data_IF_856646979576
#
_entry.id   IF_856646979576
#
_cell.length_a   1.000
_cell.length_b   1.000
_cell.length_c   1.000
_cell.angle_alpha   90.00
_cell.angle_beta   90.00
_cell.angle_gamma   90.00
#
_symmetry.space_group_name_H-M   'P 1'
#
loop_
_entity.id
_entity.type
_entity.pdbx_description
1 polymer ?
#
# COMPACT_ATOMS: atom_id res chain seq x y z
N UNK A 1 -9.53 -10.66 53.08
CA UNK A 1 -8.34 -9.45 52.97
C UNK A 1 -7.96 -9.19 51.42
N UNK A 2 -8.70 -8.47 50.88
CA UNK A 2 -8.75 -7.33 50.42
C UNK A 2 -7.17 -6.91 49.77
N UNK A 3 -7.45 -6.76 48.51
CA UNK A 3 -6.69 -5.58 47.52
C UNK A 3 -7.95 -6.11 46.28
N UNK A 4 -8.34 -4.39 45.95
CA UNK A 4 -8.83 -3.36 45.12
C UNK A 4 -8.24 -2.63 44.51
N UNK A 5 -8.39 -2.81 42.76
CA UNK A 5 -7.65 -1.65 42.55
C UNK A 5 -6.66 -0.58 42.28
N UNK A 6 -6.09 -0.90 40.73
CA UNK A 6 -5.78 0.28 40.26
C UNK A 6 -6.01 -0.08 38.29
N UNK A 7 -6.63 0.98 37.45
CA UNK A 7 -7.21 1.01 36.04
C UNK A 7 -5.38 1.58 35.19
N UNK A 8 -5.11 0.58 34.44
CA UNK A 8 -4.01 2.22 33.36
C UNK A 8 -4.78 2.19 32.51
N UNK A 9 -5.71 3.75 32.24
CA UNK A 9 -5.97 4.37 31.31
C UNK A 9 -5.44 5.85 31.84
N UNK A 10 -4.31 5.96 31.25
CA UNK A 10 -3.86 7.71 31.89
C UNK A 10 -2.00 7.13 30.92
N UNK A 11 -1.87 7.13 29.99
CA UNK A 11 -0.23 8.01 29.62
C UNK A 11 -0.57 9.15 28.80
N UNK A 12 -0.18 10.50 29.80
CA UNK A 12 0.21 11.45 29.41
C UNK A 12 0.45 11.72 28.21
N UNK A 13 -0.16 12.82 27.57
CA UNK A 13 0.36 13.90 26.32
C UNK A 13 1.60 14.02 26.61
N UNK A 14 2.82 13.39 25.77
CA UNK A 14 3.92 13.72 25.49
C UNK A 14 4.15 14.92 24.44
N UNK A 15 4.41 16.18 24.67
CA UNK A 15 4.59 17.17 24.10
C UNK A 15 6.13 17.51 24.15
N UNK A 16 6.39 16.79 23.35
CA UNK A 16 8.04 16.97 22.94
C UNK A 16 8.61 17.30 21.17
N UNK A 17 8.37 18.17 20.53
CA UNK A 17 9.53 18.63 19.65
C UNK A 17 10.46 18.59 19.74
N UNK A 18 11.01 16.93 19.17
CA UNK A 18 12.39 16.43 18.91
C UNK A 18 12.11 15.69 17.62
N UNK A 19 12.75 15.89 16.44
CA UNK A 19 13.35 15.64 15.60
C UNK A 19 13.79 14.25 15.55
N UNK A 20 13.18 13.34 14.88
CA UNK A 20 13.43 12.02 15.32
C UNK A 20 14.14 11.74 13.74
N UNK A 21 15.17 12.48 13.29
CA UNK A 21 16.51 12.30 12.28
C UNK A 21 17.31 11.42 12.28
N UNK A 22 16.64 9.90 11.69
CA UNK A 22 17.53 9.04 11.48
C UNK A 22 16.22 8.05 10.54
N UNK A 23 16.90 7.58 9.56
CA UNK A 23 16.15 6.45 8.67
C UNK A 23 16.37 4.96 9.32
N UNK A 24 17.68 4.91 9.77
CA UNK A 24 17.99 3.74 10.20
C UNK A 24 17.21 3.47 11.34
N UNK A 25 16.37 4.46 12.28
CA UNK A 25 15.56 4.10 13.25
C UNK A 25 14.34 3.36 12.73
N UNK A 26 13.89 3.76 11.79
CA UNK A 26 12.67 3.65 10.72
C UNK A 26 12.38 2.15 10.53
N UNK A 27 14.10 2.13 9.94
CA UNK A 27 14.59 0.45 9.26
C UNK A 27 14.73 -0.15 10.40
N UNK A 28 15.32 0.09 11.62
CA UNK A 28 15.42 -0.97 12.80
C UNK A 28 13.47 -1.37 13.34
N UNK A 29 13.09 -0.13 13.13
CA UNK A 29 11.48 -0.50 13.99
C UNK A 29 10.63 -1.26 12.94
N UNK A 30 11.18 -0.90 11.28
CA UNK A 30 10.71 -1.96 10.18
C UNK A 30 10.78 -3.33 10.43
N UNK A 31 12.48 -3.79 10.34
CA UNK A 31 13.14 -4.64 10.84
C UNK A 31 12.22 -5.69 11.97
N UNK A 32 12.34 -4.85 13.09
CA UNK A 32 11.84 -5.53 14.49
C UNK A 32 10.42 -5.78 14.53
N UNK A 33 9.23 -4.94 13.94
CA UNK A 33 8.14 -5.19 13.27
C UNK A 33 8.08 -6.45 12.35
N UNK A 34 8.94 -6.67 11.57
CA UNK A 34 8.85 -7.96 9.97
C UNK A 34 9.28 -9.22 11.01
N UNK A 35 10.50 -8.94 11.96
CA UNK A 35 10.64 -10.10 12.43
C UNK A 35 10.04 -10.86 13.72
N UNK A 36 9.13 -10.38 14.33
CA UNK A 36 8.47 -10.08 15.61
C UNK A 36 7.20 -10.48 14.45
N UNK A 37 6.87 -10.34 13.61
CA UNK A 37 5.85 -11.02 12.29
C UNK A 37 6.40 -12.07 11.31
N UNK A 38 7.57 -12.61 11.66
CA UNK A 38 7.50 -13.88 10.60
C UNK A 38 7.30 -14.86 11.54
N UNK A 39 6.64 -15.09 13.17
CA UNK A 39 6.13 -16.12 13.51
C UNK A 39 4.44 -16.07 12.67
N UNK A 40 4.26 -15.02 11.96
CA UNK A 40 2.79 -15.30 10.78
C UNK A 40 2.91 -15.89 9.28
N UNK A 41 4.25 -16.70 9.39
CA UNK A 41 3.87 -17.03 7.58
C UNK A 41 3.82 -18.64 8.55
N UNK A 42 3.01 -18.94 8.78
CA UNK A 42 2.28 -20.08 8.33
C UNK A 42 1.28 -20.35 7.83
N UNK A 43 1.99 -20.43 6.62
CA UNK A 43 1.36 -20.88 5.07
C UNK A 43 1.39 -22.24 4.96
N UNK A 44 1.21 -23.26 5.99
CA UNK A 44 0.71 -24.73 5.86
C UNK A 44 -0.69 -24.98 6.59
N UNK A 45 -1.63 -24.37 5.59
CA UNK A 45 -2.54 -24.35 6.54
C UNK A 45 -3.57 -25.65 5.51
N UNK A 46 -3.31 -26.67 5.77
CA UNK A 46 -4.38 -28.07 5.32
C UNK A 46 -4.33 -28.15 6.66
N UNK A 47 -5.47 -28.33 6.77
CA UNK A 47 -5.71 -29.02 8.28
C UNK A 47 -6.91 -30.33 7.50
N UNK A 48 -6.59 -31.22 7.70
CA UNK A 48 -7.70 -32.56 7.61
C UNK A 48 -8.56 -32.54 8.83
N UNK A 49 -9.54 -32.48 8.58
CA UNK A 49 -10.85 -32.70 9.48
C UNK A 49 -11.49 -33.64 9.31
N UNK A 50 -11.42 -34.97 9.84
CA UNK A 50 -11.60 -36.19 10.14
C UNK A 50 -13.41 -36.49 10.34
N UNK A 51 -14.24 -36.07 9.37
CA UNK A 51 -15.73 -36.02 9.35
C UNK A 51 -16.14 -37.18 10.11
N UNK A 52 -16.46 -38.06 10.98
CA UNK A 52 -17.08 -38.76 11.02
C UNK A 52 -18.90 -38.59 10.62
N UNK A 53 -19.43 -39.60 10.16
CA UNK A 53 -20.96 -39.55 10.15
C UNK A 53 -21.48 -39.85 11.56
N UNK A 54 -22.09 -38.62 12.02
CA UNK A 54 -22.80 -38.37 13.34
C UNK A 54 -24.01 -38.36 13.37
N UNK A 55 -24.74 -39.17 13.89
CA UNK A 55 -26.13 -39.24 13.57
C UNK A 55 -26.98 -38.43 14.69
N UNK A 56 -27.38 -36.90 14.08
CA UNK A 56 -28.43 -36.24 15.35
C UNK A 56 -29.12 -35.31 14.31
N UNK A 57 -30.62 -35.65 13.65
CA UNK A 57 -30.90 -34.15 14.31
C UNK A 57 -31.44 -33.85 12.38
N UNK A 58 -31.93 -34.21 11.74
CA UNK A 58 -32.54 -33.27 10.35
C UNK A 58 -33.73 -32.29 11.08
N UNK A 59 -33.44 -31.19 11.25
CA UNK A 59 -34.39 -30.20 11.39
C UNK A 59 -34.30 -29.34 10.28
N UNK A 60 -35.42 -29.83 8.96
CA UNK A 60 -36.24 -28.97 7.94
C UNK A 60 -35.63 -27.51 8.05
N UNK A 61 -35.46 -26.53 7.84
CA UNK A 61 -34.41 -25.22 7.98
C UNK A 61 -34.55 -24.73 6.90
N UNK A 62 -35.91 -24.24 6.37
CA UNK A 62 -36.44 -23.39 5.01
C UNK A 62 -35.30 -22.27 4.92
N UNK A 63 -34.58 -21.62 3.85
CA UNK A 63 -34.40 -20.51 3.12
C UNK A 63 -33.78 -19.68 4.55
N UNK A 64 -32.55 -19.85 5.34
CA UNK A 64 -31.76 -19.08 5.94
C UNK A 64 -30.73 -18.41 5.13
N UNK A 65 -30.80 -17.47 5.01
CA UNK A 65 -30.39 -16.50 3.76
C UNK A 65 -29.00 -16.31 4.48
N UNK A 66 -27.84 -16.42 3.78
CA UNK A 66 -26.59 -16.78 4.10
C UNK A 66 -26.34 -15.16 4.57
N UNK A 67 -25.35 -14.95 5.53
CA UNK A 67 -24.98 -13.29 5.82
C UNK A 67 -23.93 -13.65 5.71
N UNK A 68 -22.55 -13.57 4.74
CA UNK A 68 -21.20 -13.60 4.74
C UNK A 68 -20.43 -12.85 5.79
N UNK A 69 -21.15 -11.81 6.96
CA UNK A 69 -20.42 -11.46 8.05
C UNK A 69 -20.22 -12.80 8.92
N UNK A 70 -21.29 -13.37 9.50
CA UNK A 70 -21.56 -14.41 10.12
C UNK A 70 -19.92 -15.73 9.87
N UNK A 71 -19.19 -15.90 8.81
CA UNK A 71 -18.17 -16.15 8.23
C UNK A 71 -16.53 -15.86 8.51
N UNK A 72 -16.95 -14.12 8.48
CA UNK A 72 -15.76 -13.74 8.24
C UNK A 72 -14.57 -13.85 9.85
N UNK A 73 -15.04 -14.36 10.48
CA UNK A 73 -14.47 -14.20 12.05
C UNK A 73 -13.93 -16.09 12.04
N UNK A 74 -14.64 -17.37 11.09
CA UNK A 74 -13.81 -18.32 11.36
C UNK A 74 -12.74 -18.14 9.87
N UNK A 75 -13.30 -17.45 8.99
CA UNK A 75 -11.89 -17.43 7.62
C UNK A 75 -10.40 -16.74 7.91
N UNK A 76 -11.17 -15.57 8.72
CA UNK A 76 -9.50 -14.26 9.24
C UNK A 76 -9.27 -15.36 10.34
N UNK A 77 -9.85 -15.44 11.07
CA UNK A 77 -8.71 -15.84 12.31
C UNK A 77 -8.65 -17.75 12.18
N UNK A 78 -9.03 -18.66 11.56
CA UNK A 78 -8.90 -20.11 11.14
C UNK A 78 -8.97 -20.71 12.44
N UNK A 79 -9.81 -20.73 13.22
CA UNK A 79 -10.34 -21.05 14.35
C UNK A 79 -11.24 -21.78 14.56
N UNK A 80 -10.78 -23.16 14.74
CA UNK A 80 -11.45 -24.66 14.96
C UNK A 80 -12.72 -24.41 16.42
N UNK A 81 -12.52 -23.70 17.09
CA UNK A 81 -13.41 -23.06 18.16
C UNK A 81 -14.24 -22.14 17.67
N UNK A 82 -14.38 -21.25 16.86
CA UNK A 82 -14.99 -20.45 15.93
C UNK A 82 -15.93 -21.72 14.75
N UNK A 83 -15.27 -22.30 14.36
CA UNK A 83 -16.08 -23.22 13.65
C UNK A 83 -16.87 -24.55 14.15
N UNK A 84 -16.58 -25.00 15.59
CA UNK A 84 -17.82 -25.66 16.28
C UNK A 84 -18.54 -24.94 16.93
N UNK A 85 -18.46 -23.63 17.17
CA UNK A 85 -19.82 -22.62 17.74
C UNK A 85 -20.20 -22.74 16.59
N UNK A 86 -19.84 -22.53 15.08
CA UNK A 86 -20.51 -22.35 13.91
C UNK A 86 -21.32 -23.74 13.85
N UNK A 87 -21.54 -25.07 14.47
CA UNK A 87 -21.84 -25.94 14.25
C UNK A 87 -20.89 -27.19 13.20
N UNK A 88 -20.13 -26.46 13.31
CA UNK A 88 -18.92 -27.80 12.54
C UNK A 88 -19.03 -27.87 10.82
N UNK A 89 -18.78 -28.58 10.17
CA UNK A 89 -18.12 -28.80 9.23
C UNK A 89 -19.42 -29.12 7.98
N UNK A 90 -20.57 -29.73 8.57
CA UNK A 90 -21.69 -30.00 8.08
C UNK A 90 -23.07 -28.79 8.32
N UNK A 91 -22.39 -28.13 9.21
CA UNK A 91 -23.58 -27.40 9.23
C UNK A 91 -22.75 -25.83 8.05
N UNK A 92 -21.50 -25.80 8.28
CA UNK A 92 -20.72 -24.82 7.50
C UNK A 92 -20.88 -25.66 5.80
N UNK A 93 -21.41 -26.68 5.31
CA UNK A 93 -21.40 -27.09 4.32
C UNK A 93 -22.87 -26.93 3.76
N UNK A 94 -23.70 -27.09 4.73
CA UNK A 94 -25.01 -26.53 4.66
C UNK A 94 -25.39 -25.05 3.95
N UNK A 95 -24.94 -24.20 4.86
CA UNK A 95 -24.95 -22.80 5.06
C UNK A 95 -24.10 -22.08 3.32
N UNK A 96 -23.25 -23.18 2.81
CA UNK A 96 -22.41 -23.11 1.85
C UNK A 96 -23.11 -23.28 0.79
N UNK A 97 -24.09 -24.36 0.81
CA UNK A 97 -24.95 -24.77 -0.54
C UNK A 97 -24.01 -25.94 -1.07
N UNK A 98 -22.95 -26.24 -0.29
CA UNK A 98 -21.94 -27.51 -0.91
C UNK A 98 -21.82 -28.87 -0.54
N UNK A 99 -21.58 -29.49 -1.74
CA UNK A 99 -21.64 -31.05 -1.61
C UNK A 99 -20.13 -31.51 -0.47
N UNK A 100 -20.41 -32.08 0.65
CA UNK A 100 -18.70 -32.47 0.91
C UNK A 100 -18.25 -33.32 0.37
N UNK A 101 -18.92 -34.49 -0.45
CA UNK A 101 -17.61 -35.10 -1.21
C UNK A 101 -17.33 -34.95 -2.84
N UNK A 102 -18.46 -34.03 -3.34
CA UNK A 102 -18.33 -33.67 -5.14
C UNK A 102 -18.30 -31.90 -5.20
N UNK A 103 -18.08 -31.75 -4.21
CA UNK A 103 -18.09 -29.88 -3.61
C UNK A 103 -18.83 -28.99 -4.57
N UNK A 104 -18.67 -28.25 -5.16
CA UNK A 104 -19.56 -27.63 -5.91
C UNK A 104 -19.83 -28.15 -7.18
N UNK A 105 -21.20 -28.04 -7.57
CA UNK A 105 -21.97 -28.32 -9.14
C UNK A 105 -21.84 -27.08 -9.93
N UNK A 106 -20.69 -27.02 -10.52
CA UNK A 106 -20.84 -25.47 -11.51
C UNK A 106 -21.11 -25.82 -12.77
N UNK A 107 -22.36 -26.63 -12.90
CA UNK A 107 -22.98 -26.64 -13.86
C UNK A 107 -24.54 -26.24 -13.59
N UNK A 108 -24.85 -25.71 -12.58
CA UNK A 108 -25.84 -24.74 -12.47
C UNK A 108 -25.76 -23.11 -12.22
N UNK A 109 -26.34 -22.67 -13.62
CA UNK A 109 -26.10 -20.76 -13.43
C UNK A 109 -26.84 -20.81 -12.22
N UNK A 110 -28.05 -21.07 -11.83
CA UNK A 110 -28.67 -20.76 -11.06
C UNK A 110 -27.96 -20.93 -9.46
N UNK A 111 -27.13 -22.03 -9.54
CA UNK A 111 -26.14 -21.41 -8.25
C UNK A 111 -24.65 -20.29 -8.57
N UNK A 112 -24.58 -20.74 -9.45
CA UNK A 112 -23.36 -19.09 -9.69
C UNK A 112 -24.14 -18.25 -9.42
N UNK A 113 -25.60 -17.69 -9.97
CA UNK A 113 -25.82 -16.49 -9.94
C UNK A 113 -26.50 -16.25 -8.55
N UNK A 114 -26.29 -17.17 -7.40
CA UNK A 114 -26.97 -17.00 -6.24
C UNK A 114 -25.72 -16.79 -5.55
N UNK A 115 -24.38 -17.61 -5.71
CA UNK A 115 -23.37 -16.82 -5.09
C UNK A 115 -23.12 -15.68 -5.92
N UNK A 116 -22.68 -14.87 -6.48
CA UNK A 116 -22.51 -13.88 -6.79
C UNK A 116 -23.57 -12.79 -6.17
N UNK A 117 -24.97 -13.06 -5.77
CA UNK A 117 -25.57 -12.48 -4.82
C UNK A 117 -24.96 -11.83 -3.99
N UNK A 118 -24.97 -13.02 -3.28
CA UNK A 118 -24.39 -13.44 -1.62
C UNK A 118 -23.23 -12.55 -1.18
N UNK A 119 -22.32 -12.74 -2.51
CA UNK A 119 -20.93 -13.23 -1.35
C UNK A 119 -20.36 -11.78 -2.83
N UNK A 120 -20.95 -11.16 -3.69
CA UNK A 120 -20.56 -10.30 -4.57
C UNK A 120 -19.29 -10.72 -5.78
N UNK A 121 -19.01 -10.07 -6.62
CA UNK A 121 -18.63 -10.02 -7.48
C UNK A 121 -17.34 -8.99 -7.36
N UNK A 122 -16.18 -9.96 -6.91
CA UNK A 122 -14.78 -8.94 -7.09
C UNK A 122 -14.30 -8.66 -8.69
N UNK A 123 -14.72 -8.57 -9.51
CA UNK A 123 -14.94 -7.61 -10.63
C UNK A 123 -14.72 -6.14 -10.91
N UNK A 124 -16.00 -5.73 -10.09
CA UNK A 124 -15.93 -4.39 -9.95
C UNK A 124 -14.84 -3.63 -9.21
N UNK A 125 -13.81 -3.79 -8.35
CA UNK A 125 -12.84 -3.95 -7.67
C UNK A 125 -11.72 -4.31 -8.21
N UNK A 126 -11.60 -5.01 -8.64
CA UNK A 126 -10.39 -5.20 -9.87
C UNK A 126 -10.39 -4.83 -10.99
N UNK A 127 -11.74 -4.43 -11.51
CA UNK A 127 -11.53 -2.66 -12.51
C UNK A 127 -11.48 -1.53 -12.42
N UNK A 128 -11.97 -1.11 -10.75
CA UNK A 128 -11.18 0.38 -10.57
C UNK A 128 -9.65 0.10 -10.30
N UNK A 129 -9.51 -0.70 -9.59
CA UNK A 129 -7.69 -0.63 -9.49
C UNK A 129 -7.22 -0.05 -11.25
N UNK A 130 -7.72 -1.30 -12.16
CA UNK A 130 -7.13 -1.21 -13.42
C UNK A 130 -6.86 0.28 -14.12
N UNK A 131 -8.51 0.61 -13.64
CA UNK A 131 -8.61 2.30 -14.19
C UNK A 131 -7.96 3.29 -13.46
N UNK A 132 -7.49 2.84 -11.87
CA UNK A 132 -5.98 3.25 -11.34
C UNK A 132 -4.82 3.09 -11.82
N UNK A 133 -4.94 2.86 -12.84
CA UNK A 133 -3.37 1.85 -13.52
C UNK A 133 -2.66 1.09 -12.39
N UNK A 134 -3.50 0.11 -11.53
CA UNK A 134 -2.58 -0.57 -10.67
C UNK A 134 -2.70 -1.75 -11.47
N UNK A 135 -1.34 -2.39 -11.17
CA UNK A 135 -1.33 -3.86 -12.15
C UNK A 135 -1.54 -4.79 -10.84
N UNK A 136 -2.51 -5.84 -10.94
CA UNK A 136 -3.34 -6.44 -10.42
C UNK A 136 -2.64 -8.09 -10.81
N UNK A 137 -1.77 -8.56 -9.77
CA UNK A 137 -1.54 -10.04 -9.95
C UNK A 137 -2.30 -10.91 -9.04
N UNK A 138 -2.64 -12.38 -9.53
CA UNK A 138 -2.87 -13.27 -8.48
C UNK A 138 -2.22 -14.03 -8.30
N UNK A 139 -1.79 -14.14 -6.93
CA UNK A 139 -0.75 -15.67 -6.22
C UNK A 139 -1.84 -16.16 -5.69
N UNK A 140 -2.23 -17.89 -5.78
CA UNK A 140 -3.04 -18.63 -5.20
C UNK A 140 -1.72 -20.65 -4.84
N UNK A 141 -2.40 -21.25 -3.99
CA UNK A 141 -1.99 -22.28 -4.47
C UNK A 141 -3.08 -23.11 -4.83
N UNK A 142 -4.09 -23.09 -5.77
CA UNK A 142 -4.87 -23.41 -6.16
C UNK A 142 -3.98 -24.42 -7.26
N UNK A 143 -4.97 -25.59 -8.30
CA UNK A 143 -4.64 -25.98 -9.33
C UNK A 143 -5.00 -24.45 -10.11
N UNK A 144 -3.64 -24.75 -11.24
CA UNK A 144 -3.88 -23.74 -12.51
C UNK A 144 -5.07 -23.69 -13.26
N UNK A 145 -5.69 -24.49 -13.36
CA UNK A 145 -6.62 -24.42 -13.96
C UNK A 145 -8.14 -23.30 -13.31
N UNK A 146 -8.13 -24.43 -11.91
CA UNK A 146 -9.01 -23.46 -10.79
C UNK A 146 -9.07 -22.21 -10.60
N UNK A 147 -7.56 -21.50 -10.63
CA UNK A 147 -6.78 -20.42 -10.05
C UNK A 147 -7.00 -19.65 -11.88
N UNK A 148 -6.95 -19.97 -13.16
CA UNK A 148 -7.20 -19.51 -14.23
C UNK A 148 -8.41 -18.72 -14.39
N UNK A 149 -9.77 -19.69 -14.20
CA UNK A 149 -11.07 -19.87 -14.44
C UNK A 149 -11.56 -18.16 -13.11
N UNK A 150 -11.13 -18.53 -12.27
CA UNK A 150 -11.35 -17.66 -10.83
C UNK A 150 -10.79 -16.16 -11.64
N UNK A 151 -9.54 -15.93 -12.45
CA UNK A 151 -8.41 -14.90 -12.70
C UNK A 151 -9.27 -14.18 -13.99
N UNK A 152 -10.03 -15.17 -14.46
CA UNK A 152 -10.83 -14.93 -15.70
C UNK A 152 -12.04 -13.94 -15.08
N UNK A 153 -12.59 -14.66 -14.46
CA UNK A 153 -14.32 -14.27 -14.13
C UNK A 153 -14.06 -12.60 -13.77
N UNK A 154 -13.20 -13.05 -12.40
CA UNK A 154 -12.19 -11.47 -11.91
C UNK A 154 -12.10 -10.25 -12.86
N UNK A 155 -12.11 -10.61 -13.84
CA UNK A 155 -11.35 -9.42 -14.55
C UNK A 155 -9.73 -9.47 -14.78
N UNK A 156 -9.14 -10.29 -13.83
CA UNK A 156 -7.31 -9.86 -13.92
C UNK A 156 -6.54 -10.62 -15.16
N UNK A 157 -7.11 -12.17 -15.33
CA UNK A 157 -6.84 -12.35 -16.80
C UNK A 157 -7.96 -12.21 -18.17
N UNK A 158 -7.40 -11.00 -19.32
CA UNK A 158 -8.52 -11.10 -20.05
C UNK A 158 -8.66 -12.09 -21.15
N UNK A 159 -9.74 -12.70 -21.64
CA UNK A 159 -9.82 -13.67 -22.77
C UNK A 159 -9.52 -13.14 -23.55
N UNK A 160 -8.37 -13.37 -24.71
CA UNK A 160 -8.35 -13.21 -25.94
C UNK A 160 -9.06 -14.21 -26.64
N UNK A 161 -8.92 -13.83 -27.77
CA UNK A 161 -9.50 -14.43 -29.40
C UNK A 161 -8.84 -16.19 -29.03
N UNK A 162 -7.38 -15.94 -28.65
CA UNK A 162 -6.08 -16.47 -28.56
C UNK A 162 -5.83 -16.79 -27.23
N UNK A 163 -6.17 -18.29 -26.79
CA UNK A 163 -6.05 -19.27 -25.79
C UNK A 163 -3.74 -18.80 -25.50
N UNK A 164 -3.36 -18.76 -26.26
CA UNK A 164 -1.52 -19.24 -25.94
C UNK A 164 -1.88 -17.79 -25.41
N UNK A 165 -1.73 -16.91 -25.79
CA UNK A 165 -1.33 -15.49 -24.91
C UNK A 165 -2.03 -15.31 -23.64
N UNK A 166 -3.00 -16.52 -23.17
CA UNK A 166 -3.37 -16.13 -21.98
C UNK A 166 -2.30 -17.54 -20.81
N UNK A 167 -1.48 -18.25 -21.45
CA UNK A 167 -1.12 -19.30 -20.79
C UNK A 167 0.15 -18.52 -21.14
N UNK A 168 1.51 -17.68 -21.35
CA UNK A 168 2.10 -16.69 -21.21
C UNK A 168 2.28 -15.88 -19.76
N UNK A 169 0.66 -15.32 -19.13
CA UNK A 169 0.70 -14.81 -18.62
C UNK A 169 0.35 -15.49 -17.00
N UNK A 170 0.74 -16.83 -16.90
CA UNK A 170 0.24 -17.79 -16.03
C UNK A 170 1.47 -18.31 -15.70
N UNK A 171 2.16 -18.47 -14.32
CA UNK A 171 3.32 -19.56 -14.26
C UNK A 171 2.79 -20.55 -12.92
N UNK A 172 3.50 -21.89 -13.04
CA UNK A 172 3.64 -22.27 -11.44
C UNK A 172 4.59 -21.63 -10.75
N UNK A 173 3.98 -21.82 -9.64
CA UNK A 173 5.27 -21.70 -8.02
C UNK A 173 6.54 -22.20 -8.17
N UNK A 174 6.69 -23.70 -9.14
CA UNK A 174 7.83 -24.43 -9.66
C UNK A 174 8.49 -24.04 -10.37
N UNK A 175 7.92 -23.56 -11.41
CA UNK A 175 8.39 -22.82 -12.24
C UNK A 175 9.43 -21.70 -11.88
N UNK A 176 8.71 -20.76 -11.33
CA UNK A 176 9.11 -19.25 -11.32
C UNK A 176 10.31 -19.30 -10.00
N UNK A 177 10.15 -20.16 -9.45
CA UNK A 177 11.09 -20.35 -8.32
C UNK A 177 12.36 -20.53 -8.83
N UNK A 178 12.79 -21.66 -10.36
CA UNK A 178 13.36 -22.21 -10.90
C UNK A 178 13.87 -21.54 -11.95
N UNK A 179 13.53 -19.94 -12.02
CA UNK A 179 14.07 -19.51 -13.41
C UNK A 179 15.47 -18.26 -12.24
N UNK A 180 15.99 -17.79 -13.31
CA UNK A 180 17.52 -17.12 -12.66
C UNK A 180 16.61 -15.99 -12.34
N UNK A 181 17.69 -15.17 -12.00
CA UNK A 181 17.58 -14.32 -11.37
C UNK A 181 16.74 -13.19 -12.03
N UNK A 182 17.50 -13.30 -13.39
CA UNK A 182 17.70 -12.08 -14.78
C UNK A 182 16.25 -12.45 -15.03
N UNK A 183 16.48 -14.11 -15.51
CA UNK A 183 14.62 -14.13 -16.29
C UNK A 183 13.81 -14.41 -15.26
N UNK A 184 13.65 -14.18 -14.38
CA UNK A 184 12.42 -14.35 -13.30
C UNK A 184 12.28 -12.22 -13.22
N UNK A 185 13.19 -11.56 -13.52
CA UNK A 185 13.55 -10.16 -13.37
C UNK A 185 12.32 -9.52 -14.33
N UNK A 186 12.24 -10.30 -15.42
CA UNK A 186 11.63 -10.14 -16.95
C UNK A 186 10.13 -10.33 -16.79
N UNK A 187 10.36 -12.04 -16.61
CA UNK A 187 8.79 -12.47 -16.58
C UNK A 187 8.20 -11.83 -15.48
N UNK A 188 8.35 -11.14 -14.24
CA UNK A 188 7.72 -10.86 -13.24
C UNK A 188 6.58 -9.80 -13.54
N UNK A 189 6.99 -9.26 -14.67
CA UNK A 189 5.97 -7.60 -15.26
C UNK A 189 4.83 -8.34 -16.05
N UNK A 190 5.26 -9.61 -16.59
CA UNK A 190 4.15 -10.30 -17.99
C UNK A 190 3.35 -11.24 -16.88
N UNK A 191 3.88 -11.49 -15.78
CA UNK A 191 3.03 -12.72 -15.10
C UNK A 191 1.68 -11.88 -14.72
N UNK A 192 0.81 -12.55 -14.44
CA UNK A 192 -0.71 -12.09 -14.23
C UNK A 192 -1.78 -12.89 -12.78
N UNK A 193 -1.29 -14.16 -13.04
CA UNK A 193 -1.26 -15.38 -12.29
C UNK A 193 -0.17 -15.95 -11.84
N UNK A 194 -0.27 -16.65 -10.60
CA UNK A 194 0.85 -18.01 -10.54
C UNK A 194 -0.08 -18.68 -9.73
N UNK A 195 0.17 -19.89 -10.03
CA UNK A 195 -0.83 -21.12 -9.46
C UNK A 195 0.40 -22.26 -8.20
N UNK A 196 -0.08 -22.76 -7.83
CA UNK A 196 0.25 -24.29 -7.33
C UNK A 196 1.82 -23.25 -6.37
N UNK A 197 1.38 -22.50 -5.95
CA UNK A 197 2.37 -21.53 -5.02
C UNK A 197 2.66 -21.45 -3.65
N UNK A 198 3.70 -22.18 -2.92
CA UNK A 198 4.42 -22.29 -2.12
C UNK A 198 4.48 -21.06 -1.07
N UNK A 199 4.25 -20.72 0.30
CA UNK A 199 4.66 -19.64 0.84
C UNK A 199 6.10 -18.75 0.16
N UNK A 200 7.05 -19.62 -0.32
CA UNK A 200 8.64 -18.84 -0.49
C UNK A 200 8.22 -18.13 -1.76
N UNK A 201 7.22 -18.92 -2.33
CA UNK A 201 7.08 -18.14 -4.38
C UNK A 201 6.19 -17.23 -4.21
N UNK A 202 5.60 -16.79 -3.06
CA UNK A 202 4.66 -15.60 -2.77
C UNK A 202 5.93 -14.49 -2.01
N UNK A 203 6.72 -14.86 -1.38
CA UNK A 203 8.20 -14.21 -0.65
C UNK A 203 8.72 -13.71 -1.76
N UNK A 204 9.15 -14.64 -2.62
CA UNK A 204 9.88 -14.69 -4.23
C UNK A 204 9.63 -13.67 -4.64
N UNK A 205 8.27 -13.44 -5.04
CA UNK A 205 7.83 -13.07 -5.87
C UNK A 205 7.53 -11.26 -5.94
N UNK A 206 6.87 -11.21 -4.36
CA UNK A 206 7.09 -9.85 -3.34
C UNK A 206 8.65 -8.72 -3.55
N UNK A 207 9.71 -9.86 -3.19
CA UNK A 207 10.87 -9.65 -3.44
C UNK A 207 11.24 -8.94 -4.73
N UNK A 208 11.36 -9.50 -5.62
CA UNK A 208 11.64 -9.83 -7.07
C UNK A 208 10.65 -8.28 -7.29
N UNK A 209 9.25 -7.89 -7.36
CA UNK A 209 8.62 -7.00 -7.38
C UNK A 209 9.66 -5.80 -6.44
N UNK A 210 10.13 -5.80 -5.47
CA UNK A 210 10.35 -5.01 -5.01
C UNK A 210 12.06 -4.14 -4.83
N UNK A 211 12.57 -5.36 -5.54
CA UNK A 211 13.79 -5.06 -5.90
C UNK A 211 13.92 -4.31 -7.71
N UNK A 212 12.48 -4.77 -8.60
CA UNK A 212 12.47 -3.87 -9.61
C UNK A 212 12.01 -2.92 -9.36
N UNK A 213 10.29 -2.59 -8.38
CA UNK A 213 10.44 -1.25 -8.09
C UNK A 213 11.51 -0.03 -7.94
N UNK A 214 12.59 -0.80 -6.70
CA UNK A 214 13.83 0.34 -6.51
C UNK A 214 14.64 0.24 -8.08
N UNK A 215 15.01 -0.86 -8.46
CA UNK A 215 15.59 -0.69 -10.14
C UNK A 215 14.77 0.65 -11.09
N UNK A 216 13.74 0.69 -11.18
CA UNK A 216 13.03 1.83 -12.06
C UNK A 216 13.09 2.71 -11.13
N UNK A 217 12.64 3.09 -9.99
CA UNK A 217 12.97 4.07 -9.44
C UNK A 217 14.59 4.83 -9.48
N UNK A 218 15.39 3.57 -9.32
CA UNK A 218 16.90 3.86 -9.65
C UNK A 218 17.11 4.81 -11.42
N UNK A 219 16.57 4.00 -11.99
CA UNK A 219 16.59 4.49 -13.49
C UNK A 219 16.26 5.65 -13.81
N UNK A 220 15.37 6.05 -12.91
CA UNK A 220 14.33 7.61 -13.41
C UNK A 220 15.69 8.63 -12.76
N UNK A 221 16.12 8.50 -11.49
CA UNK A 221 16.88 9.00 -11.05
C UNK A 221 18.60 9.34 -11.77
N UNK A 222 18.64 7.99 -12.41
CA UNK A 222 20.38 7.33 -12.75
C UNK A 222 21.41 7.55 -12.49
N UNK A 223 20.88 7.83 -10.38
CA UNK A 223 21.92 8.55 -9.30
C UNK A 223 21.91 7.27 -8.24
N UNK A 224 22.92 6.62 -7.68
CA UNK A 224 23.02 6.07 -6.12
C UNK A 224 22.15 6.42 -5.28
N UNK A 225 21.58 5.57 -4.71
CA UNK A 225 20.72 5.52 -3.17
C UNK A 225 21.10 6.57 -2.30
N UNK A 226 22.47 6.82 -2.29
CA UNK A 226 23.01 7.97 -1.05
C UNK A 226 23.11 9.03 -1.73
N UNK A 227 23.09 9.47 -2.76
CA UNK A 227 22.88 10.70 -3.71
C UNK A 227 21.53 11.46 -3.72
N UNK A 228 20.86 9.73 -4.32
CA UNK A 228 19.02 10.10 -4.02
C UNK A 228 18.84 10.25 -3.00
N UNK A 229 19.07 10.60 -1.84
CA UNK A 229 18.44 10.81 -0.28
C UNK A 229 19.37 12.21 -0.75
N UNK A 230 20.38 12.34 -0.55
CA UNK A 230 21.07 13.78 -0.53
C UNK A 230 20.46 14.91 -1.57
N UNK A 231 20.06 14.01 -2.58
CA UNK A 231 19.09 15.44 -3.60
C UNK A 231 18.08 15.58 -3.31
N UNK A 232 17.11 14.30 -2.45
CA UNK A 232 15.73 14.86 -2.07
C UNK A 232 15.97 15.69 -0.31
N UNK A 233 16.88 15.45 0.52
CA UNK A 233 17.02 16.49 1.27
C UNK A 233 17.62 17.90 0.98
N UNK A 234 18.56 17.66 -0.19
CA UNK A 234 19.10 19.21 -0.57
C UNK A 234 17.48 20.25 -1.53
N UNK A 235 17.04 19.31 -2.27
CA UNK A 235 15.66 20.14 -2.64
C UNK A 235 14.97 20.23 -1.71
N UNK A 236 14.39 19.43 -0.56
CA UNK A 236 14.11 20.29 0.41
C UNK A 236 14.16 21.26 0.95
N UNK A 237 15.54 21.52 1.30
CA UNK A 237 15.67 22.68 2.25
C UNK A 237 15.84 23.64 1.20
N UNK A 238 16.08 23.58 -0.08
CA UNK A 238 15.89 24.87 -1.14
C UNK A 238 14.55 25.07 -1.06
N UNK A 239 13.40 24.38 -1.41
CA UNK A 239 12.38 24.43 -0.94
C UNK A 239 11.67 25.23 0.03
N UNK A 240 12.35 24.96 1.06
CA UNK A 240 12.40 25.61 2.25
C UNK A 240 12.53 27.64 2.27
N UNK A 241 14.00 27.41 1.85
CA UNK A 241 14.78 29.08 1.09
C UNK A 241 13.56 29.62 0.26
N UNK A 242 13.08 28.99 -0.80
CA UNK A 242 12.10 29.53 -1.95
C UNK A 242 11.18 30.05 -1.70
N UNK A 243 10.09 29.31 -0.49
CA UNK A 243 8.92 29.07 0.29
C UNK A 243 9.09 30.32 1.26
N UNK A 244 10.33 30.80 1.39
CA UNK A 244 10.58 32.13 2.43
C UNK A 244 10.10 33.17 1.66
N UNK A 245 10.03 32.89 0.21
CA UNK A 245 10.04 34.43 -0.47
C UNK A 245 8.71 34.67 -0.56
N UNK A 246 7.83 33.30 -1.31
CA UNK A 246 6.40 33.15 -1.29
C UNK A 246 5.80 33.90 -0.09
N UNK A 247 6.00 33.78 1.38
CA UNK A 247 5.84 33.69 2.48
C UNK A 247 6.26 35.12 2.96
N UNK A 248 6.73 36.00 2.65
CA UNK A 248 6.93 37.22 2.38
C UNK A 248 6.29 38.48 2.44
N UNK A 249 5.61 38.11 1.54
CA UNK A 249 4.46 38.72 0.87
C UNK A 249 3.54 38.41 0.24
N UNK A 250 2.16 37.61 1.50
CA UNK A 250 1.12 36.91 0.97
C UNK A 250 0.06 37.16 -0.25
N UNK A 251 -0.27 38.93 -0.26
CA UNK A 251 -0.80 39.22 -1.52
C UNK A 251 -0.34 39.98 -2.62
N UNK A 252 0.93 40.20 -2.22
CA UNK A 252 1.38 40.93 -3.75
C UNK A 252 2.30 39.85 -4.53
N UNK A 253 1.74 40.16 -6.06
CA UNK A 253 2.02 38.93 -7.12
C UNK A 253 3.42 38.81 -7.09
N UNK A 254 4.19 39.62 -6.70
CA UNK A 254 5.87 39.77 -7.12
C UNK A 254 6.38 40.04 -5.46
N UNK A 255 7.15 38.65 -5.49
CA UNK A 255 7.76 38.22 -4.15
C UNK A 255 9.20 39.36 -4.24
N UNK A 256 9.50 39.46 -5.22
CA UNK A 256 10.84 40.24 -5.14
C UNK A 256 10.96 41.87 -5.22
N UNK A 257 9.43 42.43 -4.63
CA UNK A 257 9.43 44.00 -4.42
C UNK A 257 9.47 44.00 -3.28
N UNK A 258 10.90 45.05 -3.30
CA UNK A 258 11.49 46.03 -1.86
C UNK A 258 12.46 44.70 -1.30
N UNK A 259 12.98 43.55 -2.13
CA UNK A 259 13.58 42.17 -1.37
C UNK A 259 14.58 42.91 -0.36
N UNK A 260 15.79 43.43 -1.34
CA UNK A 260 17.06 44.43 -0.61
C UNK A 260 16.82 45.67 0.16
N UNK A 261 15.62 45.82 0.56
CA UNK A 261 15.28 46.97 1.58
C UNK A 261 15.53 45.98 3.19
N UNK A 262 15.04 45.05 3.06
CA UNK A 262 15.12 44.21 4.30
C UNK A 262 16.44 43.36 4.61
N UNK A 263 17.59 43.95 5.16
CA UNK A 263 18.58 43.44 5.53
C UNK A 263 18.54 42.35 6.26
N UNK A 264 18.00 42.13 7.21
CA UNK A 264 17.75 41.11 8.41
C UNK A 264 17.45 39.39 7.47
N UNK A 265 15.96 39.57 6.45
CA UNK A 265 15.97 38.72 5.27
C UNK A 265 16.75 38.48 4.37
N UNK A 266 17.15 39.26 4.11
CA UNK A 266 18.53 39.17 3.20
C UNK A 266 19.55 38.11 3.92
N UNK A 267 19.85 38.19 5.21
CA UNK A 267 20.58 37.54 6.11
C UNK A 267 20.37 36.76 6.47
N UNK A 268 18.95 35.93 6.36
CA UNK A 268 18.76 34.72 7.27
C UNK A 268 18.87 34.21 5.63
N UNK A 269 18.43 34.75 4.63
CA UNK A 269 18.61 33.27 3.26
C UNK A 269 20.12 33.30 3.30
N UNK A 270 20.84 34.28 3.20
CA UNK A 270 22.18 34.03 2.96
C UNK A 270 22.81 33.10 4.07
N UNK A 271 22.70 32.92 5.58
CA UNK A 271 22.95 31.87 5.99
C UNK A 271 22.46 31.26 6.08
N UNK A 272 21.13 30.68 5.75
CA UNK A 272 20.39 29.56 5.53
C UNK A 272 21.42 28.63 4.33
N UNK A 273 21.54 29.69 3.35
CA UNK A 273 22.36 29.04 1.81
C UNK A 273 23.68 28.52 2.11
N UNK A 274 24.84 29.27 3.14
CA UNK A 274 26.09 29.28 3.31
C UNK A 274 26.02 27.54 4.34
N UNK A 275 25.36 27.60 5.49
CA UNK A 275 24.62 26.59 5.97
C UNK A 275 24.67 25.13 5.22
N UNK A 276 23.38 24.83 4.09
CA UNK A 276 23.14 24.44 3.44
C UNK A 276 24.84 23.87 2.30
N UNK A 277 25.36 24.63 1.84
CA UNK A 277 26.45 24.27 1.04
C UNK A 277 27.44 23.55 2.38
N UNK A 278 27.36 24.16 3.63
CA UNK A 278 28.40 23.21 4.49
C UNK A 278 27.80 21.68 4.61
N UNK A 279 26.76 22.09 4.95
CA UNK A 279 26.13 20.53 5.49
C UNK A 279 25.94 19.55 4.09
N UNK A 280 25.99 19.74 2.91
CA UNK A 280 26.09 18.88 1.84
C UNK A 280 27.63 18.55 1.20
N UNK A 281 28.48 19.90 1.11
CA UNK A 281 30.00 19.47 1.10
C UNK A 281 31.09 19.15 2.59
N UNK A 282 30.78 18.83 3.88
CA UNK A 282 31.38 18.96 4.95
C UNK A 282 30.77 17.91 5.30
N UNK A 283 29.05 17.53 6.07
CA UNK A 283 28.81 16.90 7.09
C UNK A 283 28.46 15.76 6.62
N UNK A 284 29.49 14.52 5.47
CA UNK A 284 29.18 13.53 4.82
C UNK A 284 28.80 12.41 6.08
N UNK A 285 29.89 12.47 6.82
CA UNK A 285 30.01 11.74 8.19
C UNK A 285 28.67 11.50 9.26
N UNK A 286 28.11 12.88 9.08
CA UNK A 286 27.01 12.83 9.93
C UNK A 286 25.72 13.02 9.35
N UNK A 287 24.85 12.76 8.46
CA UNK A 287 24.55 13.19 7.58
C UNK A 287 23.58 12.24 6.50
N UNK A 288 24.85 11.18 6.09
CA UNK A 288 25.12 10.26 5.09
C UNK A 288 24.84 10.80 3.77
N UNK A 289 25.06 11.92 3.61
CA UNK A 289 25.48 12.98 2.45
C UNK A 289 26.55 12.66 1.61
N UNK A 290 25.66 12.50 0.08
CA UNK A 290 27.04 12.31 -0.77
C UNK A 290 27.34 13.86 -1.18
N UNK A 291 28.71 14.10 -2.08
CA UNK A 291 28.83 15.28 -2.80
C UNK A 291 27.90 15.29 -4.41
N UNK A 292 27.38 16.27 -4.24
CA UNK A 292 26.31 16.98 -5.30
C UNK A 292 27.35 17.38 -6.35
N UNK A 293 27.06 16.58 -7.33
CA UNK A 293 28.01 17.48 -9.16
C UNK A 293 27.56 18.56 -8.85
N UNK A 294 27.83 19.56 -9.85
CA UNK A 294 27.66 20.97 -10.19
C UNK A 294 25.60 21.00 -11.26
N UNK A 295 25.75 19.90 -11.81
CA UNK A 295 24.93 19.23 -12.58
C UNK A 295 23.51 19.02 -11.76
N UNK A 296 24.02 18.21 -10.55
CA UNK A 296 22.88 18.51 -9.79
C UNK A 296 22.44 18.91 -8.98
N UNK A 297 23.57 19.77 -8.42
CA UNK A 297 22.91 21.22 -7.48
C UNK A 297 22.64 22.06 -8.97
N UNK A 298 22.37 22.14 -10.09
CA UNK A 298 21.45 23.18 -10.60
C UNK A 298 20.11 22.46 -10.94
N UNK A 299 20.11 21.00 -11.06
CA UNK A 299 18.96 20.29 -11.41
C UNK A 299 18.17 20.62 -9.46
N UNK A 300 19.11 20.25 -8.95
CA UNK A 300 17.77 20.62 -7.31
C UNK A 300 17.19 22.41 -7.34
N UNK A 301 18.17 23.21 -7.54
CA UNK A 301 18.06 24.63 -7.95
C UNK A 301 16.83 24.65 -8.70
N UNK A 302 17.05 24.21 -10.03
CA UNK A 302 15.42 24.22 -10.83
C UNK A 302 14.37 23.08 -10.22
N UNK A 303 14.24 22.18 -9.72
CA UNK A 303 13.22 21.80 -8.59
C UNK A 303 12.53 22.79 -7.78
N UNK A 304 13.82 22.89 -7.11
CA UNK A 304 13.10 24.41 -5.69
C UNK A 304 12.56 25.72 -6.60
N UNK A 305 12.95 25.82 -7.83
CA UNK A 305 12.39 27.47 -8.49
C UNK A 305 11.02 27.10 -8.72
N UNK A 306 10.54 25.92 -8.67
CA UNK A 306 9.11 25.62 -9.75
C UNK A 306 7.97 25.90 -7.95
N UNK A 307 8.80 26.49 -6.85
CA UNK A 307 7.87 26.65 -5.87
C UNK A 307 7.37 28.05 -5.99
N UNK A 308 8.33 29.26 -6.58
CA UNK A 308 7.60 29.91 -7.19
C UNK A 308 6.88 30.87 -8.23
N UNK A 309 6.50 29.76 -9.44
CA UNK A 309 5.02 29.74 -9.83
C UNK A 309 4.10 28.79 -9.60
N UNK A 310 4.24 28.47 -8.47
CA UNK A 310 3.33 27.33 -7.68
C UNK A 310 2.78 28.10 -7.00
N UNK A 311 3.66 29.36 -6.25
CA UNK A 311 3.14 30.46 -5.41
C UNK A 311 1.84 31.35 -5.56
N UNK A 312 2.87 31.69 -7.42
CA UNK A 312 2.04 32.68 -8.20
C UNK A 312 0.96 32.12 -8.13
N UNK A 313 0.97 31.09 -8.50
CA UNK A 313 -0.51 30.11 -9.41
C UNK A 313 -1.45 30.34 -7.95
N UNK A 314 -0.85 30.00 -7.20
CA UNK A 314 -1.73 29.69 -5.77
C UNK A 314 -2.26 31.58 -5.35
N UNK A 315 -1.87 31.98 -5.76
CA UNK A 315 -2.25 33.66 -5.46
C UNK A 315 -3.01 34.15 -6.77
N UNK A 316 -3.15 33.75 -7.89
CA UNK A 316 -4.00 34.05 -8.94
C UNK A 316 -5.98 33.02 -8.59
N UNK A 317 -5.92 32.39 -7.66
CA UNK A 317 -6.84 31.75 -6.81
C UNK A 317 -8.00 32.94 -5.93
N UNK A 318 -8.98 33.64 -6.61
CA UNK A 318 -9.51 34.86 -5.55
C UNK A 318 -9.96 34.09 -4.54
N UNK A 319 -9.53 34.70 -3.39
CA UNK A 319 -10.34 34.14 -1.85
C UNK A 319 -11.96 34.11 -1.99
N UNK A 320 -12.52 35.36 -2.91
CA UNK A 320 -14.19 35.10 -2.78
C UNK A 320 -14.47 34.19 -3.42
N UNK A 321 -14.14 32.77 -3.89
CA UNK A 321 -14.54 31.69 -4.18
C UNK A 321 -15.14 30.82 -3.30
N UNK A 322 -14.23 30.75 -2.32
CA UNK A 322 -14.12 29.93 -0.82
C UNK A 322 -14.78 30.51 0.25
N UNK A 323 -14.98 32.32 0.45
CA UNK A 323 -16.14 32.68 1.45
C UNK A 323 -17.18 32.85 0.42
N UNK A 324 -17.51 32.71 -0.36
CA UNK A 324 -19.14 32.15 -0.85
C UNK A 324 -19.68 30.78 0.01
N UNK A 325 -18.79 29.47 0.07
CA UNK A 325 -19.29 28.32 0.02
C UNK A 325 -18.76 28.03 1.95
N UNK A 326 -18.58 28.95 2.40
CA UNK A 326 -18.23 28.87 4.34
C UNK A 326 -19.80 29.22 4.53
N UNK A 327 -20.81 28.47 5.00
CA UNK A 327 -21.96 29.16 6.06
C UNK A 327 -21.25 30.27 7.23
N UNK A 328 -22.09 31.66 6.62
CA UNK A 328 -21.79 32.94 7.74
C UNK A 328 -22.73 32.41 9.05
N UNK A 329 -21.57 31.76 9.93
CA UNK A 329 -22.09 32.20 11.42
C UNK A 329 -22.69 33.46 11.52
N UNK A 330 -24.03 33.94 11.55
CA UNK A 330 -24.53 35.59 12.13
C UNK A 330 -23.73 35.23 13.62
N UNK A 331 -22.92 36.62 13.72
CA UNK A 331 -22.78 36.83 15.31
C UNK A 331 -23.70 37.73 15.55
N UNK A 332 -24.59 37.48 16.78
CA UNK A 332 -25.32 38.49 17.09
C UNK A 332 -25.22 39.34 17.19
N UNK A 333 -25.74 40.56 17.26
CA UNK A 333 -25.18 42.11 17.64
C UNK A 333 -26.01 42.23 19.32
N UNK A 334 -24.53 42.61 20.13
CA UNK A 334 -25.39 42.39 21.20
C UNK A 334 -24.79 44.22 21.89
#
# INVERSE_FOLDING_TARGET
>A
MSLRLRKPGEITAVDETTSCSSPAVLESLTKKVLENNLGILRSLSYVAIDVRPGDDGLKDGKDEKVDPKSLSPMVREKSLDALAKFGGVSRLASVLETDLENGLSGDDETDLARRKNVFGENRSAVESCKNAGVNIKMITGDNVHTARAIAIECGILETPKDNSKVDEMIVEGVEFRNFSPEERFEAVDKIRLMARSSPFDKLLMVQTLKQKGHFKGRSIFRVGEVVKNTIVFNCFVLCQVFNEFNARKLEEKNVFKGLHKNKLFIGIIGVTLVFQVLMIEFLKKFANTERLGWTQWAACIGIASLTWPIGWLVKCIPVSSVRSLLPRKQVPAS
#
